data_IF_573629363071
#
_entry.id   IF_573629363071
#
_cell.length_a   1.000
_cell.length_b   1.000
_cell.length_c   1.000
_cell.angle_alpha   90.00
_cell.angle_beta   90.00
_cell.angle_gamma   90.00
#
_symmetry.space_group_name_H-M   'P 1'
#
loop_
_entity.id
_entity.type
_entity.pdbx_description
1 polymer ?
#
# COMPACT_ATOMS: atom_id res chain seq x y z
N UNK A 1 17.31 -26.34 -27.42
CA UNK A 1 16.33 -26.39 -27.02
C UNK A 1 16.54 -25.52 -25.77
N UNK A 2 15.85 -24.55 -25.77
CA UNK A 2 16.62 -22.88 -24.63
C UNK A 2 15.20 -22.82 -23.43
N UNK A 3 15.90 -23.08 -22.14
CA UNK A 3 15.20 -21.87 -21.08
C UNK A 3 13.54 -21.81 -21.22
N UNK A 4 13.16 -22.65 -20.37
CA UNK A 4 12.46 -22.44 -18.98
C UNK A 4 12.89 -22.11 -17.51
N UNK A 5 13.16 -20.72 -17.38
CA UNK A 5 13.52 -20.22 -16.15
C UNK A 5 13.38 -18.35 -15.95
N UNK A 6 12.29 -18.21 -15.66
CA UNK A 6 12.23 -16.70 -15.15
C UNK A 6 10.97 -16.14 -15.06
N UNK A 7 10.08 -16.60 -14.17
CA UNK A 7 8.76 -15.45 -13.84
C UNK A 7 8.65 -15.84 -12.38
N UNK A 8 9.95 -15.02 -11.17
CA UNK A 8 9.27 -14.93 -9.94
C UNK A 8 10.44 -13.39 -9.76
N UNK A 9 9.77 -12.67 -9.88
CA UNK A 9 10.47 -10.94 -8.74
C UNK A 9 9.75 -9.97 -9.57
N UNK A 10 8.16 -10.05 -9.20
CA UNK A 10 7.91 -8.37 -9.89
C UNK A 10 6.46 -8.16 -9.25
N UNK A 11 6.53 -8.13 -7.75
CA UNK A 11 5.46 -7.85 -6.93
C UNK A 11 5.25 -7.08 -5.79
N UNK A 12 6.13 -6.02 -6.24
CA UNK A 12 6.21 -4.86 -4.87
C UNK A 12 5.27 -3.39 -5.26
N UNK A 13 5.18 -3.26 -6.47
CA UNK A 13 4.94 -1.74 -6.72
C UNK A 13 3.40 -2.31 -7.33
N UNK A 14 3.03 -3.85 -7.46
CA UNK A 14 2.00 -3.86 -8.38
C UNK A 14 0.81 -4.26 -7.21
N UNK A 15 0.80 -4.24 -5.97
CA UNK A 15 -0.13 -4.64 -5.14
C UNK A 15 -0.93 -3.08 -4.80
N UNK A 16 0.13 -2.49 -4.46
CA UNK A 16 -0.31 -1.12 -3.78
C UNK A 16 -1.20 -0.43 -5.16
N UNK A 17 -0.18 -0.56 -6.42
CA UNK A 17 -0.56 0.19 -7.85
C UNK A 17 -2.21 -0.16 -8.63
N UNK A 18 -2.56 -1.56 -7.99
CA UNK A 18 -3.63 -2.16 -8.59
C UNK A 18 -4.97 -1.13 -7.77
N UNK A 19 -4.74 -0.87 -6.68
CA UNK A 19 -6.11 0.12 -6.44
C UNK A 19 -6.53 0.89 -6.79
N UNK A 20 -5.67 1.54 -7.73
CA UNK A 20 -6.36 3.09 -8.47
C UNK A 20 -6.03 2.95 -10.15
N UNK A 21 -5.91 1.88 -10.82
CA UNK A 21 -6.30 2.03 -11.72
C UNK A 21 -7.51 1.95 -12.82
N UNK A 22 -8.56 1.57 -11.81
CA UNK A 22 -9.78 1.07 -12.44
C UNK A 22 -11.15 2.47 -12.76
N UNK A 23 -10.87 3.18 -11.34
CA UNK A 23 -11.98 4.65 -11.59
C UNK A 23 -12.11 5.37 -12.34
N UNK A 24 -11.28 5.37 -13.53
CA UNK A 24 -11.37 5.94 -15.26
C UNK A 24 -11.84 5.33 -15.89
N UNK A 25 -12.75 4.61 -15.72
CA UNK A 25 -13.25 4.42 -17.79
C UNK A 25 -15.04 5.20 -17.94
N UNK A 26 -14.77 6.30 -18.56
CA UNK A 26 -16.19 6.79 -19.11
C UNK A 26 -15.14 7.22 -20.62
N UNK A 27 -15.92 5.98 -21.37
CA UNK A 27 -15.70 5.95 -23.31
C UNK A 27 -16.92 6.16 -23.70
N UNK A 28 -17.46 7.31 -24.40
CA UNK A 28 -18.25 7.09 -25.27
C UNK A 28 -17.88 6.34 -26.83
N UNK A 29 -18.71 5.50 -26.97
CA UNK A 29 -18.89 5.04 -28.37
C UNK A 29 -18.30 4.19 -28.81
N UNK A 30 -18.64 2.63 -28.91
CA UNK A 30 -18.81 1.62 -29.57
C UNK A 30 -19.75 0.77 -29.66
N UNK A 31 -21.03 0.98 -30.08
CA UNK A 31 -22.13 -0.52 -30.59
C UNK A 31 -21.38 -1.09 -31.08
N UNK A 32 -21.27 -2.26 -30.81
CA UNK A 32 -21.44 -3.71 -31.40
C UNK A 32 -21.47 -5.08 -30.53
N UNK A 33 -23.06 -5.20 -30.86
CA UNK A 33 -23.79 -6.60 -30.65
C UNK A 33 -23.45 -8.14 -29.56
N UNK A 34 -24.16 -8.15 -28.96
CA UNK A 34 -23.83 -9.28 -28.02
C UNK A 34 -24.15 -10.46 -28.15
N UNK A 35 -23.48 -11.68 -28.86
CA UNK A 35 -23.47 -13.05 -29.17
C UNK A 35 -22.22 -14.06 -29.46
N UNK A 36 -21.36 -14.30 -28.36
CA UNK A 36 -20.38 -15.31 -28.59
C UNK A 36 -19.27 -15.58 -27.78
N UNK A 37 -18.79 -14.97 -26.44
CA UNK A 37 -18.04 -14.85 -25.68
C UNK A 37 -18.64 -16.13 -24.59
N UNK A 38 -19.33 -16.95 -24.31
CA UNK A 38 -19.78 -17.80 -23.37
C UNK A 38 -19.89 -18.93 -23.51
N UNK A 39 -18.48 -19.23 -24.33
CA UNK A 39 -18.69 -20.82 -24.41
C UNK A 39 -16.87 -21.18 -24.23
N UNK A 40 -15.99 -19.88 -23.93
CA UNK A 40 -14.73 -20.09 -24.02
C UNK A 40 -13.65 -20.50 -22.54
N UNK A 41 -14.25 -20.35 -21.60
CA UNK A 41 -14.08 -20.23 -20.23
C UNK A 41 -14.73 -21.41 -19.46
N UNK A 42 -15.11 -22.55 -19.87
CA UNK A 42 -16.07 -23.72 -19.29
C UNK A 42 -14.63 -25.09 -19.19
N UNK A 43 -13.54 -24.76 -19.40
CA UNK A 43 -13.06 -26.16 -19.26
C UNK A 43 -11.69 -26.45 -18.65
N UNK A 44 -11.44 -24.98 -17.88
CA UNK A 44 -9.97 -25.36 -16.81
C UNK A 44 -9.86 -25.19 -15.59
N UNK A 45 -11.37 -25.10 -15.05
CA UNK A 45 -11.75 -25.00 -13.61
C UNK A 45 -12.39 -25.83 -13.27
N UNK A 46 -11.98 -27.34 -13.23
CA UNK A 46 -13.05 -28.51 -12.48
C UNK A 46 -12.03 -29.06 -12.17
N UNK A 47 -11.13 -29.27 -11.60
CA UNK A 47 -10.14 -30.41 -10.84
C UNK A 47 -9.59 -29.94 -9.64
N UNK A 48 -9.97 -29.37 -8.53
CA UNK A 48 -9.81 -29.38 -6.83
C UNK A 48 -10.82 -28.70 -6.13
N UNK A 49 -11.99 -29.17 -5.83
CA UNK A 49 -12.83 -28.38 -4.88
C UNK A 49 -12.83 -29.59 -3.94
N UNK A 50 -12.82 -29.86 -2.26
CA UNK A 50 -13.28 -30.17 -1.75
C UNK A 50 -13.94 -29.09 -1.31
N UNK A 51 -15.19 -29.10 -0.45
CA UNK A 51 -16.34 -28.48 -0.18
C UNK A 51 -15.61 -28.28 1.20
N UNK A 52 -15.40 -26.50 1.51
CA UNK A 52 -15.37 -26.08 2.70
C UNK A 52 -16.61 -26.71 3.87
N UNK A 53 -16.00 -26.66 5.22
CA UNK A 53 -17.12 -26.98 6.16
C UNK A 53 -17.93 -25.59 6.29
N UNK A 54 -19.48 -26.02 6.99
CA UNK A 54 -20.17 -25.45 6.95
C UNK A 54 -19.38 -24.33 8.25
N UNK A 55 -19.22 -22.63 8.26
CA UNK A 55 -19.06 -22.16 9.69
C UNK A 55 -20.40 -22.26 10.02
N UNK A 56 -20.29 -22.25 12.13
CA UNK A 56 -21.23 -21.60 12.74
C UNK A 56 -21.95 -20.56 13.15
N UNK A 57 -22.82 -20.07 13.08
CA UNK A 57 -22.95 -18.84 13.73
C UNK A 57 -22.79 -18.69 14.94
N UNK A 58 -21.71 -18.12 15.41
CA UNK A 58 -21.36 -17.49 17.03
C UNK A 58 -20.15 -16.42 16.98
N UNK A 59 -20.31 -15.56 17.95
CA UNK A 59 -19.51 -14.71 18.00
C UNK A 59 -18.46 -15.40 17.99
N UNK A 60 -17.33 -15.26 17.54
CA UNK A 60 -15.95 -15.51 17.80
C UNK A 60 -15.01 -14.40 18.08
N UNK A 61 -14.89 -13.86 19.02
CA UNK A 61 -13.63 -12.29 19.15
C UNK A 61 -12.50 -13.29 19.04
N UNK A 62 -12.44 -12.91 17.94
CA UNK A 62 -11.03 -13.75 17.51
C UNK A 62 -9.75 -12.83 18.58
N UNK A 63 -9.29 -13.58 18.92
CA UNK A 63 -8.15 -13.12 20.24
C UNK A 63 -7.44 -12.03 19.50
N UNK A 64 -6.93 -10.78 20.23
CA UNK A 64 -5.84 -10.20 19.52
C UNK A 64 -4.32 -10.57 20.07
N UNK A 65 -3.33 -10.65 18.99
CA UNK A 65 -2.34 -11.36 18.74
C UNK A 65 -1.50 -9.90 18.00
N UNK A 66 -0.62 -9.22 19.76
CA UNK A 66 -0.29 -8.35 19.47
C UNK A 66 1.26 -8.19 20.85
N UNK A 67 2.23 -7.75 19.94
CA UNK A 67 3.52 -7.04 21.28
C UNK A 67 3.69 -5.95 21.22
N UNK A 68 4.19 -5.00 22.22
CA UNK A 68 4.39 -4.10 22.50
C UNK A 68 5.86 -4.03 21.87
N UNK A 69 6.10 -2.77 20.85
CA UNK A 69 7.66 -2.51 20.16
C UNK A 69 7.14 -1.22 20.48
N UNK A 70 8.41 -0.53 20.33
CA UNK A 70 9.08 0.89 19.74
C UNK A 70 10.70 0.80 18.75
N UNK A 71 10.23 0.86 17.87
CA UNK A 71 11.59 0.85 16.76
C UNK A 71 12.02 1.92 16.75
N UNK A 72 13.19 2.44 16.98
CA UNK A 72 13.90 3.96 16.43
C UNK A 72 15.01 3.44 15.25
N UNK A 73 14.78 2.31 14.52
CA UNK A 73 16.25 1.72 14.01
C UNK A 73 17.46 2.10 14.27
N UNK A 74 17.70 1.38 15.73
CA UNK A 74 18.77 1.50 16.00
C UNK A 74 19.51 0.63 15.61
N UNK A 75 19.14 -0.51 15.18
CA UNK A 75 19.95 -1.80 14.61
C UNK A 75 19.97 -1.89 12.90
N UNK A 76 20.29 -1.92 12.32
CA UNK A 76 20.39 -1.84 11.09
C UNK A 76 20.16 -2.90 9.79
N UNK A 77 19.23 -2.63 9.50
CA UNK A 77 17.66 -3.44 8.72
C UNK A 77 18.74 -4.86 8.05
N UNK A 78 19.65 -4.85 7.63
CA UNK A 78 20.46 -5.66 7.32
C UNK A 78 20.58 -6.69 8.20
N UNK A 79 21.40 -5.78 9.70
CA UNK A 79 21.72 -7.25 10.46
C UNK A 79 20.82 -7.96 11.41
N UNK A 80 21.15 -9.42 11.33
CA UNK A 80 20.72 -10.59 12.30
C UNK A 80 19.80 -10.09 13.46
N UNK A 81 18.48 -10.47 13.38
CA UNK A 81 17.53 -10.04 14.62
C UNK A 81 16.86 -8.78 14.43
N UNK A 82 17.11 -8.15 13.09
CA UNK A 82 16.28 -6.47 13.04
C UNK A 82 14.76 -6.81 13.11
N UNK A 83 14.43 -5.82 13.51
CA UNK A 83 12.64 -5.95 13.41
C UNK A 83 12.45 -5.97 11.80
N UNK A 84 13.54 -5.23 11.13
CA UNK A 84 13.03 -4.81 9.60
C UNK A 84 13.96 -5.54 8.96
N UNK A 85 13.09 -5.91 7.60
CA UNK A 85 14.10 -6.52 6.77
C UNK A 85 13.66 -5.61 5.15
N UNK A 86 14.45 -5.28 4.41
CA UNK A 86 14.42 -4.50 3.25
C UNK A 86 14.51 -5.83 1.97
N UNK A 87 13.29 -5.39 1.15
CA UNK A 87 13.33 -6.11 -0.34
C UNK A 87 13.85 -5.66 -1.37
N UNK A 88 14.03 -4.47 -1.11
CA UNK A 88 14.88 -4.07 -2.74
C UNK A 88 15.71 -4.25 -3.20
N UNK A 89 16.02 -4.65 -3.92
CA UNK A 89 17.10 -5.86 -4.65
C UNK A 89 18.16 -4.54 -4.35
N UNK A 90 18.09 -3.20 -4.42
CA UNK A 90 19.23 -2.44 -4.65
C UNK A 90 19.82 -1.61 -3.91
N UNK A 91 21.20 -2.53 -3.31
CA UNK A 91 21.61 -1.71 -1.68
C UNK A 91 21.56 -0.14 -1.58
N UNK A 92 21.35 0.57 -2.24
CA UNK A 92 21.34 1.62 -2.06
C UNK A 92 19.70 2.40 -2.43
N UNK A 93 18.92 1.89 -2.04
CA UNK A 93 17.18 2.00 -2.06
C UNK A 93 16.94 2.28 -0.22
N UNK A 94 18.22 2.55 0.51
CA UNK A 94 17.90 2.88 1.60
C UNK A 94 18.77 3.75 2.34
N UNK A 95 19.10 4.24 3.47
CA UNK A 95 19.75 4.78 4.30
C UNK A 95 19.59 4.86 5.59
N UNK A 96 20.27 3.92 6.41
CA UNK A 96 19.70 4.31 7.96
C UNK A 96 21.21 4.72 8.45
N UNK A 97 19.88 5.56 9.35
CA UNK A 97 20.95 6.18 10.78
C UNK A 97 20.51 5.49 12.02
N UNK A 98 21.47 4.76 12.84
CA UNK A 98 21.37 4.33 14.01
C UNK A 98 20.83 5.81 15.28
N UNK A 99 19.54 4.96 15.50
CA UNK A 99 19.15 6.52 16.28
C UNK A 99 18.28 7.25 15.36
N UNK A 100 18.69 7.85 14.20
CA UNK A 100 18.18 8.75 13.05
C UNK A 100 17.00 8.52 12.42
N UNK A 101 16.56 7.11 12.19
CA UNK A 101 15.60 6.34 11.39
C UNK A 101 16.18 6.39 10.01
N UNK A 102 15.17 5.83 9.26
CA UNK A 102 15.61 4.73 8.40
C UNK A 102 15.24 5.77 6.50
N UNK A 103 15.99 6.65 6.11
CA UNK A 103 15.57 7.10 5.26
C UNK A 103 15.09 5.67 3.55
N UNK A 104 14.45 5.82 3.20
CA UNK A 104 13.54 5.49 1.88
C UNK A 104 14.12 6.03 0.94
N UNK A 105 15.06 5.55 -0.06
CA UNK A 105 15.03 6.15 -1.00
C UNK A 105 14.48 5.33 -2.37
N UNK A 106 14.20 6.25 -3.70
CA UNK A 106 13.83 6.03 -4.78
C UNK A 106 14.57 6.37 -6.24
N UNK A 107 15.27 5.93 -6.31
CA UNK A 107 16.53 6.15 -7.02
C UNK A 107 15.99 6.16 -8.93
N UNK A 108 16.32 7.02 -9.72
CA UNK A 108 16.01 7.52 -11.18
C UNK A 108 16.03 6.57 -11.76
N UNK A 109 15.42 6.32 -12.77
CA UNK A 109 15.44 5.08 -13.77
C UNK A 109 16.77 5.42 -14.82
N UNK A 110 17.11 4.50 -15.68
CA UNK A 110 18.16 4.14 -15.75
C UNK A 110 17.98 5.21 -17.63
N UNK A 111 18.88 5.77 -17.85
CA UNK A 111 18.69 7.00 -18.95
C UNK A 111 17.63 8.06 -19.06
N UNK A 112 17.50 8.64 -20.34
CA UNK A 112 16.47 9.53 -20.26
C UNK A 112 15.18 9.06 -20.34
N UNK A 113 14.20 9.40 -19.42
CA UNK A 113 12.70 9.05 -19.31
C UNK A 113 11.87 10.32 -20.54
N UNK A 114 11.29 9.69 -20.94
CA UNK A 114 10.18 10.01 -22.02
C UNK A 114 8.85 9.96 -21.27
N UNK A 115 8.41 11.19 -21.67
CA UNK A 115 6.84 11.48 -20.93
C UNK A 115 5.71 11.54 -22.27
N UNK A 116 4.87 11.09 -22.37
CA UNK A 116 3.94 10.39 -22.96
C UNK A 116 3.44 12.03 -23.86
N UNK A 117 2.58 12.22 -24.56
CA UNK A 117 2.45 13.15 -25.62
C UNK A 117 1.66 14.04 -24.58
N UNK A 118 0.61 13.77 -24.20
CA UNK A 118 -0.11 14.07 -23.03
C UNK A 118 0.62 14.27 -21.91
N UNK A 119 1.78 14.35 -21.30
CA UNK A 119 2.47 14.50 -20.35
C UNK A 119 2.32 14.10 -18.94
N UNK A 120 0.84 12.67 -18.80
CA UNK A 120 0.84 12.04 -18.05
C UNK A 120 1.11 10.98 -17.56
N UNK A 121 2.13 10.14 -18.40
CA UNK A 121 3.12 8.93 -17.95
C UNK A 121 4.39 9.09 -17.94
N UNK A 122 5.23 8.33 -17.12
CA UNK A 122 6.69 8.19 -17.68
C UNK A 122 6.50 6.59 -18.46
N UNK A 123 7.40 6.53 -19.36
CA UNK A 123 7.67 5.47 -19.97
C UNK A 123 8.92 4.29 -19.12
N UNK A 124 9.50 5.31 -18.13
CA UNK A 124 10.49 4.59 -17.01
C UNK A 124 10.14 4.99 -16.13
N UNK A 125 9.60 3.90 -14.84
CA UNK A 125 9.93 3.95 -13.32
C UNK A 125 10.93 3.71 -12.63
N UNK A 126 11.46 4.65 -11.51
CA UNK A 126 11.94 4.76 -10.63
C UNK A 126 12.38 3.55 -10.20
N UNK A 127 13.54 2.98 -8.84
CA UNK A 127 13.46 2.24 -8.20
C UNK A 127 13.63 2.51 -6.89
N UNK A 128 12.30 1.43 -6.27
CA UNK A 128 11.53 2.79 -4.34
C UNK A 128 12.38 1.78 -3.56
N UNK A 129 12.29 1.91 -2.57
CA UNK A 129 12.47 1.23 -1.58
C UNK A 129 10.93 0.40 -0.59
N UNK A 130 11.59 -1.09 -0.09
CA UNK A 130 9.87 -1.50 0.51
C UNK A 130 10.85 -2.46 1.65
N UNK A 131 10.80 -2.04 2.98
CA UNK A 131 10.42 -2.67 4.40
C UNK A 131 9.53 -3.13 4.80
N UNK A 132 9.95 -4.60 4.87
CA UNK A 132 8.64 -5.23 5.72
C UNK A 132 9.49 -5.44 7.23
N UNK A 133 8.00 -5.44 8.36
CA UNK A 133 8.86 -6.18 9.95
C UNK A 133 9.08 -7.27 9.94
N UNK A 134 9.82 -7.52 10.41
CA UNK A 134 9.72 -9.61 10.92
C UNK A 134 9.13 -10.11 11.60
N UNK A 135 8.36 -9.17 12.22
CA UNK A 135 7.14 -9.38 13.29
C UNK A 135 5.60 -9.31 12.71
N UNK A 136 4.41 -9.40 13.34
CA UNK A 136 3.45 -9.49 12.98
C UNK A 136 2.41 -9.08 14.30
N UNK A 137 0.94 -8.55 13.55
CA UNK A 137 0.34 -8.20 14.56
C UNK A 137 -1.08 -8.92 13.94
N UNK A 138 -2.28 -8.64 15.16
CA UNK A 138 -3.24 -8.98 14.29
C UNK A 138 -4.21 -8.23 15.73
N UNK A 139 -4.63 -6.93 14.95
CA UNK A 139 -5.35 -6.26 16.22
C UNK A 139 -3.76 -5.05 16.75
N UNK A 140 -4.24 -3.93 17.27
CA UNK A 140 -3.27 -3.10 17.67
C UNK A 140 -3.40 -1.94 17.49
N UNK A 141 -2.36 -0.74 18.12
CA UNK A 141 -2.39 0.67 17.18
C UNK A 141 -0.81 1.00 16.72
N UNK A 142 -0.50 1.10 15.75
CA UNK A 142 0.87 0.90 14.84
C UNK A 142 0.85 2.82 14.61
N UNK A 143 1.93 3.65 15.11
CA UNK A 143 2.25 4.82 15.41
C UNK A 143 3.09 5.28 14.83
N UNK A 144 3.34 6.20 13.52
CA UNK A 144 4.42 6.17 12.57
C UNK A 144 5.06 7.75 12.59
N UNK A 145 5.81 7.73 12.99
CA UNK A 145 6.40 8.87 12.28
C UNK A 145 7.46 9.03 11.57
N UNK A 146 6.96 10.05 10.47
CA UNK A 146 7.78 10.33 8.86
C UNK A 146 7.35 11.58 8.73
N UNK A 147 8.59 11.76 7.66
CA UNK A 147 8.36 12.56 6.72
C UNK A 147 8.48 12.09 4.98
N UNK A 148 7.25 12.15 4.36
CA UNK A 148 7.07 12.03 3.05
C UNK A 148 7.88 12.39 1.86
N UNK A 149 7.96 11.95 0.84
CA UNK A 149 8.36 12.88 -0.53
C UNK A 149 7.39 13.96 -1.08
N UNK A 150 7.80 15.20 -0.50
CA UNK A 150 6.65 16.23 -1.51
C UNK A 150 7.18 15.94 -3.26
N UNK A 151 6.90 14.83 -3.69
CA UNK A 151 6.93 15.24 -5.10
C UNK A 151 6.00 14.49 -6.37
N UNK A 152 5.39 15.42 -6.81
CA UNK A 152 4.38 14.91 -7.92
C UNK A 152 4.76 13.24 -8.37
N UNK A 153 3.99 12.32 -8.31
CA UNK A 153 3.75 10.94 -8.66
C UNK A 153 4.93 10.21 -7.86
N UNK A 154 5.51 10.63 -6.31
CA UNK A 154 6.29 9.94 -5.66
C UNK A 154 5.22 9.59 -4.66
N UNK A 155 4.88 8.08 -4.07
CA UNK A 155 4.39 7.51 -2.83
C UNK A 155 4.58 7.04 -1.71
N UNK A 156 5.06 7.74 -1.03
CA UNK A 156 5.07 7.27 0.30
C UNK A 156 4.14 6.68 1.08
N UNK A 157 3.82 5.41 1.44
CA UNK A 157 3.05 4.31 2.31
C UNK A 157 3.62 3.76 3.49
N UNK A 158 2.60 3.55 4.19
CA UNK A 158 2.58 2.59 5.01
C UNK A 158 1.43 1.88 5.31
N UNK A 159 1.60 0.18 4.95
CA UNK A 159 0.55 -0.48 4.91
C UNK A 159 0.38 -1.48 6.36
N UNK A 160 -0.13 -2.03 6.61
CA UNK A 160 -0.24 -3.23 7.57
C UNK A 160 -0.81 -4.48 6.83
N UNK A 161 -0.03 -4.98 5.92
CA UNK A 161 -0.31 -5.63 5.11
C UNK A 161 -0.71 -7.83 5.27
N UNK A 162 -1.32 -8.16 5.36
CA UNK A 162 -1.95 -9.81 5.42
C UNK A 162 -0.46 -10.54 5.12
N UNK A 163 -0.43 -11.09 5.81
CA UNK A 163 0.63 -12.15 6.12
C UNK A 163 0.98 -13.53 5.17
N UNK A 164 -0.57 -14.09 5.10
CA UNK A 164 -1.53 -14.69 4.09
C UNK A 164 -2.25 -14.69 3.41
N UNK A 165 -3.19 -13.37 3.84
CA UNK A 165 -3.99 -13.14 2.82
C UNK A 165 -3.77 -11.84 2.11
N UNK A 166 -4.54 -10.82 1.17
CA UNK A 166 -4.51 -9.62 0.94
C UNK A 166 -5.44 -8.60 1.20
N UNK A 167 -5.52 -9.39 2.96
CA UNK A 167 -5.69 -7.60 3.83
C UNK A 167 -5.29 -6.47 3.84
N UNK A 168 -5.73 -5.73 3.92
CA UNK A 168 -4.87 -4.48 3.91
C UNK A 168 -5.49 -3.01 4.87
N UNK A 169 -4.46 -2.53 5.23
CA UNK A 169 -4.89 -1.41 5.89
C UNK A 169 -3.85 -0.17 5.94
N UNK A 170 -4.17 0.98 4.84
CA UNK A 170 -3.60 1.92 4.36
C UNK A 170 -3.38 3.06 4.48
N UNK A 171 -2.16 3.66 4.54
CA UNK A 171 -1.79 4.85 5.21
C UNK A 171 -1.03 5.36 3.64
N UNK A 172 -1.45 6.27 2.88
CA UNK A 172 -0.67 6.65 1.97
C UNK A 172 -0.56 8.35 1.64
N UNK A 173 0.37 8.33 1.16
CA UNK A 173 0.96 10.36 0.69
C UNK A 173 1.43 10.38 0.01
N UNK A 174 0.50 11.16 -0.90
CA UNK A 174 1.02 11.54 -2.35
C UNK A 174 1.77 12.93 -2.48
N UNK A 175 3.15 12.85 -2.96
CA UNK A 175 4.24 13.95 -3.27
C UNK A 175 3.26 15.17 -3.95
N UNK A 176 2.42 14.80 -4.74
CA UNK A 176 1.53 15.91 -5.40
C UNK A 176 0.27 16.25 -4.64
N UNK A 177 0.15 15.75 -3.70
CA UNK A 177 -1.18 16.26 -3.01
C UNK A 177 -0.57 17.06 -1.73
N UNK A 178 -0.21 18.10 -1.90
CA UNK A 178 0.85 18.66 -0.61
C UNK A 178 -0.06 19.08 0.92
N UNK A 179 -1.38 19.06 0.73
CA UNK A 179 -2.03 18.87 2.31
C UNK A 179 -3.06 18.09 2.56
N UNK A 180 -2.86 16.99 1.62
CA UNK A 180 -3.84 15.40 2.17
C UNK A 180 -3.00 14.63 2.20
N UNK A 181 -3.58 13.14 2.45
CA UNK A 181 -3.05 12.22 2.60
C UNK A 181 -4.26 11.08 2.61
N UNK A 182 -3.71 10.33 2.21
CA UNK A 182 -5.07 9.06 2.06
C UNK A 182 -4.88 7.44 3.04
N UNK A 183 -6.64 7.22 3.35
CA UNK A 183 -6.27 6.27 4.22
C UNK A 183 -7.21 5.19 3.15
N UNK A 184 -6.95 4.18 3.34
CA UNK A 184 -7.93 2.76 2.62
C UNK A 184 -7.58 1.63 3.13
N UNK A 185 -8.57 0.61 3.19
CA UNK A 185 -8.56 -0.72 3.38
C UNK A 185 -9.18 -1.54 2.16
N UNK A 186 -8.42 -2.67 2.11
CA UNK A 186 -8.43 -3.72 1.57
C UNK A 186 -8.72 -4.88 1.63
N UNK A 187 -9.74 -6.27 1.38
CA UNK A 187 -9.75 -7.46 1.66
C UNK A 187 -10.94 -8.03 0.59
N UNK A 188 -10.09 -8.73 0.04
CA UNK A 188 -11.15 -10.03 -0.61
C UNK A 188 -12.04 -10.36 -0.22
N UNK A 189 -13.26 -10.23 -0.48
CA UNK A 189 -14.21 -11.40 -0.25
C UNK A 189 -14.73 -12.65 -0.92
N UNK A 190 -14.59 -13.82 -0.59
CA UNK A 190 -14.69 -15.56 -1.27
C UNK A 190 -15.60 -15.37 -2.70
N UNK A 191 -17.07 -14.49 -2.56
CA UNK A 191 -17.91 -14.13 -3.39
C UNK A 191 -17.54 -13.25 -4.61
N UNK A 192 -16.50 -12.41 -4.65
CA UNK A 192 -16.45 -11.44 -5.28
C UNK A 192 -15.60 -11.92 -6.62
N UNK A 193 -15.68 -11.65 -7.61
CA UNK A 193 -14.86 -12.18 -9.12
C UNK A 193 -13.95 -10.73 -9.14
N UNK A 194 -14.26 -9.57 -8.81
CA UNK A 194 -13.04 -8.62 -9.30
C UNK A 194 -12.66 -8.27 -7.81
N UNK A 195 -11.66 -7.41 -7.79
CA UNK A 195 -11.39 -6.35 -6.56
C UNK A 195 -11.72 -5.22 -6.11
N UNK A 196 -12.58 -5.05 -5.01
CA UNK A 196 -12.88 -3.23 -4.44
C UNK A 196 -11.73 -2.91 -4.79
N UNK A 197 -11.45 -1.85 -5.14
CA UNK A 197 -10.60 -1.08 -5.21
C UNK A 197 -10.96 0.16 -5.13
N UNK A 198 -10.30 1.24 -4.05
CA UNK A 198 -10.73 2.73 -3.68
C UNK A 198 -11.92 2.47 -3.40
N UNK A 199 -12.80 1.57 -3.29
CA UNK A 199 -14.17 1.58 -2.43
C UNK A 199 -14.21 2.25 -0.86
N UNK A 200 -13.67 1.33 0.14
CA UNK A 200 -13.09 1.78 1.21
C UNK A 200 -12.12 3.11 1.13
N UNK A 201 -11.74 4.09 0.52
CA UNK A 201 -10.77 5.30 0.78
C UNK A 201 -11.33 5.82 1.10
N UNK A 202 -10.39 6.29 1.51
CA UNK A 202 -10.54 8.20 2.32
C UNK A 202 -9.54 8.89 1.65
N UNK A 203 -10.04 10.37 1.73
CA UNK A 203 -8.80 11.71 1.42
C UNK A 203 -8.99 12.61 2.19
N UNK A 204 -7.96 12.67 3.02
CA UNK A 204 -7.60 13.24 4.44
C UNK A 204 -6.91 14.30 4.48
N UNK A 205 -7.37 15.73 5.49
CA UNK A 205 -6.49 16.76 5.43
C UNK A 205 -5.76 16.58 6.86
N UNK A 206 -4.39 17.66 6.83
CA UNK A 206 -3.49 17.66 7.47
C UNK A 206 -4.14 18.57 8.74
N UNK A 207 -4.20 18.33 9.82
CA UNK A 207 -4.53 19.29 10.86
C UNK A 207 -3.15 20.81 10.87
N UNK A 208 -3.54 21.29 11.55
CA UNK A 208 -2.61 22.95 11.42
C UNK A 208 -2.16 23.57 10.42
N UNK A 209 -2.37 23.37 9.20
CA UNK A 209 -1.58 23.55 8.32
C UNK A 209 -0.87 23.12 7.92
N UNK A 210 -0.49 21.43 8.18
CA UNK A 210 0.46 20.55 8.16
C UNK A 210 0.32 20.54 6.88
N UNK A 211 1.52 19.97 5.96
CA UNK A 211 2.03 19.54 4.20
C UNK A 211 2.61 18.34 4.35
N UNK A 212 3.03 17.98 2.98
CA UNK A 212 4.01 16.92 2.77
C UNK A 212 5.20 17.54 2.78
N UNK A 213 5.96 16.55 3.35
CA UNK A 213 7.57 17.27 3.23
C UNK A 213 7.78 17.25 4.81
N UNK A 214 7.01 17.52 5.77
CA UNK A 214 6.59 17.90 7.20
C UNK A 214 7.06 16.17 7.76
N UNK A 215 7.90 16.50 8.92
CA UNK A 215 7.18 15.66 9.55
C UNK A 215 6.02 15.25 10.35
N UNK A 216 5.29 14.16 10.42
CA UNK A 216 4.07 13.69 10.80
C UNK A 216 4.25 12.69 11.58
N UNK A 217 3.06 12.33 12.62
CA UNK A 217 2.92 11.15 13.15
C UNK A 217 1.62 10.39 12.88
N UNK A 218 1.33 9.37 12.24
CA UNK A 218 0.90 9.08 11.94
C UNK A 218 -0.21 7.62 12.46
N UNK A 219 -0.74 7.69 13.05
CA UNK A 219 -1.75 6.15 13.90
C UNK A 219 -2.97 5.58 13.11
N UNK A 220 -2.86 4.19 12.77
CA UNK A 220 -3.67 3.32 12.79
C UNK A 220 -3.70 2.52 13.77
N UNK A 221 -5.19 2.57 14.42
CA UNK A 221 -5.54 2.05 15.72
C UNK A 221 -6.88 0.88 15.22
N UNK A 222 -6.12 -0.34 15.38
CA UNK A 222 -7.09 -1.19 14.29
C UNK A 222 -7.03 -2.35 15.61
N UNK A 223 -8.87 -2.12 16.01
CA UNK A 223 -9.42 -3.60 16.50
C UNK A 223 -10.17 -4.39 15.84
N UNK A 224 -10.87 -5.59 16.63
CA UNK A 224 -12.11 -5.84 15.90
C UNK A 224 -13.49 -5.19 15.47
N UNK A 225 -13.67 -4.26 16.32
CA UNK A 225 -14.82 -3.39 15.94
C UNK A 225 -14.57 -2.15 15.26
N UNK A 226 -13.47 -1.36 14.88
CA UNK A 226 -13.30 0.01 14.53
C UNK A 226 -11.53 -0.43 14.06
N UNK A 227 -11.44 0.51 13.03
CA UNK A 227 -9.98 1.23 12.64
C UNK A 227 -10.12 2.58 12.62
N UNK A 228 -9.39 3.11 13.74
CA UNK A 228 -9.30 4.78 13.78
C UNK A 228 -8.00 5.25 12.99
N UNK A 229 -8.12 5.87 12.07
CA UNK A 229 -6.81 6.96 11.77
C UNK A 229 -6.78 7.87 12.16
N UNK A 230 -5.59 8.33 13.07
CA UNK A 230 -5.50 9.67 13.28
C UNK A 230 -3.81 10.24 12.66
N UNK A 231 -3.64 11.79 12.45
CA UNK A 231 -2.49 12.68 11.96
C UNK A 231 -2.34 13.25 12.99
N UNK A 232 -1.15 13.65 13.50
CA UNK A 232 -0.44 14.55 14.89
C UNK A 232 -1.41 14.86 16.29
N UNK A 233 -1.67 13.45 16.34
CA UNK A 233 -2.87 13.62 18.00
C UNK A 233 -4.18 14.14 16.89
N UNK A 234 -4.65 13.97 16.16
CA UNK A 234 -6.10 14.58 15.31
C UNK A 234 -6.74 13.25 14.48
N UNK A 235 -7.62 12.62 15.23
CA UNK A 235 -8.81 11.70 14.41
C UNK A 235 -9.18 12.64 13.08
N UNK A 236 -8.62 11.61 12.36
CA UNK A 236 -9.43 12.41 10.98
C UNK A 236 -10.19 11.24 10.13
N UNK A 237 -10.50 9.94 10.70
CA UNK A 237 -10.99 8.96 10.10
C UNK A 237 -11.81 8.09 10.63
N UNK A 238 -12.76 7.24 11.38
CA UNK A 238 -13.32 5.84 12.10
C UNK A 238 -14.15 5.14 10.77
N UNK A 239 -13.49 3.83 10.76
CA UNK A 239 -14.42 2.94 10.03
C UNK A 239 -14.76 1.22 10.98
N UNK A 240 -15.84 0.71 10.79
CA UNK A 240 -16.45 -0.04 11.21
C UNK A 240 -16.86 -1.16 10.32
N UNK A 241 -16.88 -2.46 10.98
CA UNK A 241 -16.76 -3.87 10.22
C UNK A 241 -18.43 -3.35 9.17
N UNK A 242 -19.12 -2.88 9.85
CA UNK A 242 -20.20 -2.19 8.92
C UNK A 242 -20.62 -1.53 7.93
N UNK A 243 -19.34 -0.94 7.97
CA UNK A 243 -19.38 0.03 6.92
C UNK A 243 -18.25 -0.32 5.89
N UNK A 244 -17.84 -1.67 5.88
CA UNK A 244 -16.82 -2.41 4.74
C UNK A 244 -18.27 -3.43 4.12
N UNK A 245 -19.59 -3.26 4.55
CA UNK A 245 -20.16 -4.46 3.60
C UNK A 245 -20.42 -3.57 1.89
N UNK A 246 -20.23 -4.71 1.56
CA UNK A 246 -20.40 -4.51 -0.34
C UNK A 246 -21.16 -6.00 -0.92
N UNK A 247 -22.32 -5.67 -1.36
CA UNK A 247 -23.28 -7.15 -1.54
C UNK A 247 -23.24 -7.96 -1.25
N UNK A 248 -23.42 -7.73 0.71
CA UNK A 248 -23.66 -8.81 1.19
C UNK A 248 -22.48 -9.52 1.73
N UNK A 249 -21.34 -8.95 1.36
CA UNK A 249 -19.85 -9.53 1.94
C UNK A 249 -19.41 -8.45 2.91
N UNK A 250 -18.65 -8.71 3.43
CA UNK A 250 -17.67 -7.97 5.01
C UNK A 250 -16.04 -8.11 4.57
N UNK A 251 -15.38 -6.71 4.33
CA UNK A 251 -14.10 -6.05 3.75
C UNK A 251 -13.44 -6.08 4.75
N UNK A 252 -13.98 -6.02 5.96
CA UNK A 252 -13.28 -5.52 7.20
C UNK A 252 -11.97 -6.30 7.37
N UNK A 253 -10.70 -6.06 7.72
CA UNK A 253 -9.27 -6.36 7.65
C UNK A 253 -9.28 -7.29 9.10
N UNK A 254 -9.26 -8.40 9.06
CA UNK A 254 -9.02 -9.67 9.92
C UNK A 254 -7.84 -10.33 10.07
N UNK A 255 -7.29 -10.39 9.65
CA UNK A 255 -6.15 -11.37 9.23
C UNK A 255 -4.83 -10.82 9.74
N UNK A 256 -3.99 -11.67 10.56
CA UNK A 256 -2.27 -11.31 10.88
C UNK A 256 -1.61 -10.65 10.32
N UNK A 257 -0.93 -9.86 9.90
CA UNK A 257 -0.42 -8.89 9.07
C UNK A 257 0.94 -8.01 9.65
N UNK A 258 1.45 -7.89 8.69
CA UNK A 258 2.83 -7.24 8.75
C UNK A 258 2.80 -6.06 8.69
N UNK A 259 3.63 -4.74 9.23
CA UNK A 259 4.14 -3.54 8.40
C UNK A 259 4.84 -3.41 7.66
N UNK A 260 4.52 -2.93 6.39
CA UNK A 260 5.05 -2.23 5.74
C UNK A 260 5.00 -0.62 5.22
N UNK A 261 6.87 -0.94 5.19
CA UNK A 261 6.83 0.89 4.93
C UNK A 261 7.30 0.76 3.35
N UNK A 262 6.99 1.89 2.39
CA UNK A 262 7.59 2.06 1.04
C UNK A 262 7.83 3.71 0.81
N UNK A 263 8.56 3.62 -0.36
CA UNK A 263 8.56 5.03 -1.22
C UNK A 263 8.56 4.31 -2.59
N UNK A 264 7.97 4.63 -3.46
CA UNK A 264 7.82 4.10 -4.74
C UNK A 264 7.57 5.28 -5.64
N UNK A 265 7.42 4.62 -7.49
CA UNK A 265 7.20 5.61 -8.67
C UNK A 265 5.71 5.46 -9.05
N UNK A 266 4.58 6.05 -9.18
CA UNK A 266 3.21 5.64 -9.71
C UNK A 266 3.31 6.36 -10.49
N UNK A 267 4.24 6.50 -11.58
CA UNK A 267 3.60 7.50 -13.01
C UNK A 267 3.71 6.68 -14.00
N UNK A 268 3.61 5.45 -13.90
CA UNK A 268 2.59 4.73 -15.00
C UNK A 268 2.06 3.42 -14.05
N UNK A 269 0.72 2.85 -14.29
CA UNK A 269 -0.21 2.94 -16.00
C UNK A 269 -0.87 4.89 -15.66
N UNK A 270 -1.37 4.99 -16.45
CA UNK A 270 -2.24 6.35 -16.45
C UNK A 270 -3.23 6.23 -15.18
N UNK A 271 -4.03 5.74 -14.94
CA UNK A 271 -4.79 5.65 -13.67
C UNK A 271 -4.11 6.21 -12.22
N UNK A 272 -2.91 5.41 -12.39
CA UNK A 272 -2.02 6.03 -11.48
C UNK A 272 -1.83 6.62 -11.35
N UNK A 273 -0.65 7.26 -11.75
CA UNK A 273 -0.06 9.06 -12.44
C UNK A 273 -0.77 9.21 -12.26
N UNK A 274 -2.31 9.66 -12.53
CA UNK A 274 -3.02 10.89 -12.39
C UNK A 274 -3.64 10.72 -11.18
N UNK A 275 -3.85 9.79 -10.37
CA UNK A 275 -4.15 9.66 -9.34
C UNK A 275 -3.28 10.08 -8.04
N UNK A 276 -1.89 9.60 -8.40
CA UNK A 276 -0.71 10.48 -7.74
C UNK A 276 -0.29 11.87 -7.82
N UNK A 277 -1.11 12.41 -8.83
CA UNK A 277 -0.88 13.88 -9.03
C UNK A 277 0.87 13.73 -9.90
N UNK A 278 0.79 12.86 -10.38
CA UNK A 278 2.16 12.57 -11.03
C UNK A 278 1.74 12.87 -13.15
N UNK A 279 3.22 12.55 -13.68
CA UNK A 279 4.16 11.72 -13.18
C UNK A 279 5.45 12.37 -12.66
N UNK A 280 6.31 11.29 -11.66
CA UNK A 280 7.61 11.97 -11.69
C UNK A 280 8.07 12.83 -12.63
N UNK A 281 9.11 14.27 -12.13
CA UNK A 281 9.24 15.16 -13.32
C UNK A 281 11.00 15.02 -13.28
N UNK A 282 11.54 13.56 -13.49
CA UNK A 282 12.80 13.07 -13.51
C UNK A 282 13.65 14.03 -14.29
N UNK A 283 13.34 14.40 -15.34
CA UNK A 283 14.27 15.12 -16.38
C UNK A 283 14.24 16.47 -15.49
N UNK A 284 13.79 17.53 -14.52
CA UNK A 284 13.79 18.29 -13.54
C UNK A 284 14.81 17.76 -12.42
N UNK A 285 14.69 16.63 -12.05
CA UNK A 285 15.86 15.78 -10.89
C UNK A 285 16.76 15.95 -10.98
N UNK A 286 17.41 15.40 -12.42
CA UNK A 286 18.96 16.08 -13.12
C UNK A 286 19.45 14.50 -12.20
N UNK A 287 18.68 13.30 -12.33
CA UNK A 287 19.37 12.51 -11.68
C UNK A 287 19.40 11.81 -10.18
N UNK A 288 18.70 13.23 -9.62
CA UNK A 288 18.87 13.26 -7.57
C UNK A 288 17.74 12.55 -7.51
N UNK A 289 18.38 11.24 -6.72
CA UNK A 289 17.08 10.35 -5.45
C UNK A 289 16.07 11.11 -4.91
N UNK A 290 14.61 10.50 -4.94
CA UNK A 290 13.98 11.19 -3.98
C UNK A 290 13.70 10.36 -2.61
N UNK A 291 13.72 11.31 -1.91
CA UNK A 291 13.47 10.80 -0.24
C UNK A 291 12.35 10.70 0.48
N UNK A 292 12.21 9.57 1.48
CA UNK A 292 11.04 9.83 2.07
C UNK A 292 11.88 9.34 3.45
N UNK A 293 11.74 9.61 5.11
CA UNK A 293 12.32 9.35 6.34
C UNK A 293 11.35 8.98 7.44
N UNK A 294 11.72 7.73 8.02
CA UNK A 294 10.93 7.13 8.63
C UNK A 294 11.68 6.99 10.21
N UNK A 295 11.43 7.76 10.90
CA UNK A 295 11.97 8.15 12.20
C UNK A 295 11.83 6.96 13.44
N UNK A 296 10.23 6.38 13.38
CA UNK A 296 9.90 5.41 14.54
C UNK A 296 8.73 5.00 13.68
N UNK A 297 8.73 3.41 14.58
CA UNK A 297 7.77 3.12 14.52
C UNK A 297 7.53 2.58 16.05
N UNK A 298 6.17 2.56 16.12
CA UNK A 298 5.44 1.88 17.21
C UNK A 298 4.36 1.06 17.65
N UNK A 299 4.31 0.04 18.12
CA UNK A 299 3.27 -0.83 18.07
C UNK A 299 2.76 -1.02 19.83
N UNK A 300 1.48 -0.83 20.09
CA UNK A 300 0.74 -0.79 21.37
C UNK A 300 -0.06 -1.43 21.15
N UNK A 301 -0.29 -2.90 22.25
CA UNK A 301 -1.97 -3.75 22.25
C UNK A 301 -2.70 -3.03 22.97
N UNK A 302 -3.56 -3.23 23.04
CA UNK A 302 -4.44 -2.08 24.19
C UNK A 302 -5.52 -3.47 24.05
N UNK A 303 -6.05 -4.40 22.90
CA UNK A 303 -6.57 -5.31 22.81
C UNK A 303 -6.76 -6.80 22.77
#
# INVERSE_FOLDING_TARGET
MRSFHHFLLFFIGLNIAHVYSFNSFHYPGLQKSPRNWRKFQARALNRQQAPLPKTPKGSSSSKSICQPRLDRFTTPVSAAGSSWRALSTRRDSYQMTPGGGAELILNPPQGVVKVSADGKVNDKLGDGSTFNSTFSLLYGKVTVTMTAAPVPGAVTALVLMGTKTMDEIDVEILGGDPTHWQTNVFRPAPKETEPLYGVFGGVESYPKNGVVGQTHTYVVDWSPKQIVWSVDGQVVRTLTPAQTLHNGAEHYPSALSRIQLGLWDASNPLGTSDWAKGPIPWSKLKGKPIKALVKSVQVECPY
#
